data_IF_627131110520
#
_entry.id   IF_627131110520
#
_cell.length_a   1.000
_cell.length_b   1.000
_cell.length_c   1.000
_cell.angle_alpha   90.00
_cell.angle_beta   90.00
_cell.angle_gamma   90.00
#
_symmetry.space_group_name_H-M   'P 1'
#
loop_
_entity.id
_entity.type
_entity.pdbx_description
1 polymer ?
#
# COMPACT_ATOMS: atom_id res chain seq x y z
N UNK A 1 4.98 17.93 8.90
CA UNK A 1 5.62 17.68 7.86
C UNK A 1 5.56 16.38 8.13
N UNK A 2 4.70 15.52 7.00
CA UNK A 2 4.43 14.32 6.98
C UNK A 2 5.59 13.36 6.47
N UNK A 3 6.48 12.48 6.81
CA UNK A 3 7.60 11.93 6.39
C UNK A 3 7.27 10.45 6.02
N UNK A 4 6.45 10.19 4.54
CA UNK A 4 6.33 9.24 3.93
C UNK A 4 7.54 8.47 3.33
N UNK A 5 7.85 7.86 4.06
CA UNK A 5 9.40 6.86 3.16
C UNK A 5 9.02 6.80 1.97
N UNK A 6 9.95 7.28 1.58
CA UNK A 6 9.97 7.02 -0.33
C UNK A 6 11.08 5.90 -0.62
N UNK A 7 10.50 4.90 -1.31
CA UNK A 7 11.26 3.49 -1.35
C UNK A 7 11.70 3.57 -3.39
N UNK A 8 13.05 3.98 -3.34
CA UNK A 8 13.52 3.62 -4.92
C UNK A 8 13.75 2.59 -5.52
N UNK A 9 13.20 1.69 -6.40
CA UNK A 9 13.69 0.77 -6.79
C UNK A 9 14.27 0.46 -8.45
N UNK A 10 15.06 -0.13 -8.98
CA UNK A 10 15.69 -0.13 -9.64
C UNK A 10 16.07 -1.69 -10.59
N UNK A 11 16.07 -1.38 -11.89
CA UNK A 11 16.27 -2.64 -12.34
C UNK A 11 18.10 -3.05 -12.53
N UNK A 12 18.70 -3.68 -12.36
CA UNK A 12 20.18 -3.89 -12.49
C UNK A 12 20.56 -4.20 -13.94
N UNK A 13 19.68 -4.03 -15.03
CA UNK A 13 20.03 -3.44 -16.58
C UNK A 13 19.69 -1.99 -16.62
N UNK A 14 19.46 -1.47 -15.90
CA UNK A 14 18.85 0.31 -16.39
C UNK A 14 20.16 0.96 -15.39
N UNK A 15 21.38 1.50 -16.14
CA UNK A 15 22.21 2.35 -15.33
C UNK A 15 21.38 3.67 -14.13
N UNK A 16 21.57 3.44 -13.15
CA UNK A 16 21.36 3.74 -12.02
C UNK A 16 21.41 5.53 -12.08
N UNK A 17 20.70 6.65 -12.72
CA UNK A 17 20.77 7.82 -12.85
C UNK A 17 19.85 8.84 -11.75
N UNK A 18 21.04 9.17 -10.47
CA UNK A 18 20.85 9.72 -9.92
C UNK A 18 19.42 10.08 -9.53
N UNK A 19 19.32 10.53 -7.88
CA UNK A 19 18.29 11.00 -7.34
C UNK A 19 16.88 10.95 -6.80
N UNK A 20 16.90 10.82 -5.29
CA UNK A 20 15.80 11.18 -4.43
C UNK A 20 14.81 12.71 -5.42
N UNK A 21 15.28 12.96 -5.81
CA UNK A 21 14.34 14.65 -5.91
C UNK A 21 13.93 14.53 -7.31
N UNK A 22 14.00 13.25 -7.92
CA UNK A 22 13.43 13.01 -9.49
C UNK A 22 12.36 12.59 -9.29
N UNK A 23 11.77 11.33 -8.31
CA UNK A 23 10.74 10.95 -8.44
C UNK A 23 9.22 11.38 -8.15
N UNK A 24 9.68 12.79 -7.27
CA UNK A 24 8.38 13.72 -6.68
C UNK A 24 8.50 14.90 -7.79
N UNK A 25 9.63 15.47 -8.72
CA UNK A 25 9.63 16.25 -9.90
C UNK A 25 9.33 15.68 -11.45
N UNK A 26 9.40 13.95 -11.30
CA UNK A 26 9.06 13.05 -12.34
C UNK A 26 7.63 13.49 -13.17
N UNK A 27 8.10 14.34 -14.46
CA UNK A 27 7.18 13.92 -15.33
C UNK A 27 6.39 12.48 -15.87
N UNK A 28 6.86 11.77 -14.50
CA UNK A 28 5.79 10.23 -14.52
C UNK A 28 4.67 10.00 -14.20
N UNK A 29 4.12 8.78 -14.21
CA UNK A 29 2.88 8.55 -13.73
C UNK A 29 2.70 8.19 -12.37
N UNK A 30 1.59 8.99 -11.56
CA UNK A 30 1.47 7.56 -10.60
C UNK A 30 0.42 6.54 -10.35
N UNK A 31 0.82 5.49 -9.56
CA UNK A 31 0.23 4.17 -9.84
C UNK A 31 -0.17 4.21 -8.71
N UNK A 32 -1.61 3.94 -7.99
CA UNK A 32 -1.92 3.39 -6.87
C UNK A 32 -2.45 2.80 -6.75
N UNK A 33 -2.30 1.40 -5.45
CA UNK A 33 -2.85 0.05 -5.44
C UNK A 33 -5.08 0.20 -5.51
N UNK A 34 -5.56 1.28 -5.17
CA UNK A 34 -6.60 1.10 -5.69
C UNK A 34 -7.32 1.73 -7.22
N UNK A 35 -6.47 1.95 -7.67
CA UNK A 35 -5.92 3.10 -9.05
C UNK A 35 -6.92 4.34 -9.10
N UNK A 36 -6.37 4.84 -7.84
CA UNK A 36 -7.45 6.06 -8.20
C UNK A 36 -8.78 6.82 -7.04
N UNK A 37 -9.49 5.34 -6.91
CA UNK A 37 -10.68 4.93 -6.23
C UNK A 37 -10.07 5.00 -5.11
N UNK A 38 -11.12 5.52 -4.02
CA UNK A 38 -10.98 6.09 -2.81
C UNK A 38 -10.94 4.78 -2.08
N UNK A 39 -10.65 3.73 -2.43
CA UNK A 39 -10.90 2.52 -1.70
C UNK A 39 -9.58 2.25 -0.68
N UNK A 40 -8.35 2.81 -0.47
CA UNK A 40 -7.59 2.40 0.55
C UNK A 40 -8.25 3.19 1.59
N UNK A 41 -9.09 3.95 1.52
CA UNK A 41 -9.63 4.77 2.54
C UNK A 41 -11.23 3.81 3.11
N UNK A 42 -11.46 2.66 2.56
CA UNK A 42 -12.52 1.60 2.97
C UNK A 42 -11.68 0.55 3.90
N UNK A 43 -10.73 1.35 4.94
CA UNK A 43 -10.67 0.64 6.27
C UNK A 43 -12.42 0.89 6.78
N UNK A 44 -13.25 -0.19 7.38
CA UNK A 44 -14.11 -0.10 7.99
C UNK A 44 -13.64 0.29 9.35
N UNK A 45 -12.64 0.09 9.89
CA UNK A 45 -12.38 0.74 10.82
C UNK A 45 -12.47 2.66 10.98
N UNK A 46 -12.22 3.25 9.48
CA UNK A 46 -12.17 4.50 9.15
C UNK A 46 -13.27 4.94 9.29
N UNK A 47 -14.50 3.86 8.94
CA UNK A 47 -15.35 4.82 8.46
C UNK A 47 -16.80 4.64 9.94
N UNK A 48 -15.98 3.14 10.96
CA UNK A 48 -16.31 2.73 12.10
C UNK A 48 -16.17 3.99 13.56
N UNK A 49 -14.78 3.85 13.34
CA UNK A 49 -14.56 4.93 14.24
C UNK A 49 -13.69 6.40 13.75
N UNK A 50 -14.67 7.10 13.27
CA UNK A 50 -14.29 8.20 13.16
C UNK A 50 -15.93 9.43 13.51
N UNK A 51 -15.92 10.20 14.13
CA UNK A 51 -17.13 10.79 14.53
C UNK A 51 -17.27 11.75 13.20
N UNK A 52 -16.68 12.14 12.06
CA UNK A 52 -17.11 12.76 11.12
C UNK A 52 -16.56 12.51 10.13
N UNK A 53 -17.60 12.58 8.66
CA UNK A 53 -17.28 12.19 7.45
C UNK A 53 -16.61 12.83 6.51
N UNK A 54 -15.15 13.77 7.43
CA UNK A 54 -14.58 14.87 6.54
C UNK A 54 -13.69 14.55 6.65
N UNK A 55 -12.74 13.59 7.62
CA UNK A 55 -11.31 13.01 7.57
C UNK A 55 -10.74 12.34 6.52
N UNK A 56 -11.49 12.04 5.69
CA UNK A 56 -11.39 11.37 4.67
C UNK A 56 -10.28 12.35 3.38
N UNK A 57 -10.39 13.48 3.39
CA UNK A 57 -10.00 14.27 2.60
C UNK A 57 -8.62 14.73 3.15
N UNK A 58 -8.20 14.41 4.43
CA UNK A 58 -7.01 14.76 5.51
C UNK A 58 -5.86 13.42 4.54
N UNK A 59 -6.63 12.68 4.34
CA UNK A 59 -5.71 11.31 3.87
C UNK A 59 -4.35 11.40 2.86
N UNK A 60 -3.26 11.07 2.91
CA UNK A 60 -2.47 10.56 1.98
C UNK A 60 -2.69 10.41 0.71
N UNK A 61 -3.38 9.74 0.37
CA UNK A 61 -3.77 9.24 -0.62
C UNK A 61 -4.30 9.92 -1.83
N UNK A 62 -5.44 10.64 -0.66
CA UNK A 62 -6.34 12.24 -1.50
C UNK A 62 -5.63 13.26 -1.71
N UNK A 63 -4.63 13.19 -1.02
CA UNK A 63 -3.63 14.52 -0.58
C UNK A 63 -2.60 14.36 -2.50
N UNK A 64 -2.22 12.82 -2.73
CA UNK A 64 -1.41 12.72 -3.97
C UNK A 64 -2.20 13.09 -5.15
N UNK A 65 -3.45 12.36 -4.86
CA UNK A 65 -4.26 12.56 -6.00
C UNK A 65 -4.65 13.90 -6.52
N UNK A 66 -5.32 14.58 -5.80
CA UNK A 66 -5.09 16.26 -5.86
C UNK A 66 -3.74 17.03 -6.36
N UNK A 67 -2.53 16.60 -5.98
CA UNK A 67 -1.35 16.79 -6.36
C UNK A 67 -0.96 16.57 -7.81
N UNK A 68 -1.51 15.51 -8.21
CA UNK A 68 -1.61 14.93 -9.77
C UNK A 68 -2.36 15.33 -10.58
N UNK A 69 -3.38 15.86 -9.91
CA UNK A 69 -4.50 16.26 -10.86
C UNK A 69 -3.97 17.86 -11.68
N UNK A 70 -3.73 18.65 -10.38
CA UNK A 70 -3.26 19.88 -10.11
C UNK A 70 -1.74 20.10 -10.89
N UNK A 71 -1.29 19.19 -11.34
CA UNK A 71 0.16 19.15 -12.43
C UNK A 71 -0.47 17.72 -13.39
N UNK A 72 -1.86 17.77 -13.79
CA UNK A 72 -1.77 16.86 -15.16
C UNK A 72 -1.26 15.59 -15.16
N UNK A 73 -1.16 15.01 -14.37
CA UNK A 73 0.03 13.61 -14.39
C UNK A 73 -1.51 12.94 -14.07
N UNK A 74 -0.68 11.75 -15.27
CA UNK A 74 -1.18 10.42 -15.51
C UNK A 74 -1.74 9.48 -13.98
N UNK A 75 -2.72 9.34 -13.59
CA UNK A 75 -3.14 8.40 -12.63
C UNK A 75 -3.46 7.44 -12.97
N UNK A 76 -2.99 5.95 -12.69
CA UNK A 76 -3.57 4.97 -12.46
C UNK A 76 -3.79 3.12 -11.10
N UNK A 77 -4.11 2.36 -11.46
CA UNK A 77 -3.95 1.19 -10.27
C UNK A 77 -3.12 0.16 -10.92
N UNK A 78 -2.99 -0.32 -9.34
CA UNK A 78 -2.28 -1.72 -9.86
C UNK A 78 -3.48 -2.75 -9.69
N UNK A 79 -4.97 -2.63 -9.12
CA UNK A 79 -5.98 -3.53 -9.37
C UNK A 79 -7.09 -2.36 -9.86
N UNK A 80 -8.31 -2.51 -10.16
CA UNK A 80 -9.26 -2.41 -10.15
C UNK A 80 -10.52 -2.44 -8.94
N UNK A 81 -11.34 -1.91 -9.53
CA UNK A 81 -12.37 -1.76 -8.09
C UNK A 81 -12.98 -3.04 -7.53
N UNK A 82 -13.17 -3.89 -9.07
CA UNK A 82 -13.82 -5.52 -9.05
C UNK A 82 -12.67 -6.33 -8.80
N UNK A 83 -11.80 -5.74 -8.82
CA UNK A 83 -10.05 -7.05 -8.14
C UNK A 83 -10.09 -6.50 -6.92
N UNK A 84 -10.26 -4.79 -6.71
CA UNK A 84 -10.20 -4.80 -4.98
C UNK A 84 -11.36 -5.98 -4.18
N UNK A 85 -12.68 -5.26 -4.46
CA UNK A 85 -13.92 -6.30 -4.09
C UNK A 85 -14.00 -7.77 -4.08
N UNK A 86 -12.78 -7.87 -5.02
CA UNK A 86 -12.86 -9.99 -5.22
C UNK A 86 -12.48 -10.40 -4.11
N UNK A 87 -11.94 -9.93 -2.95
CA UNK A 87 -11.75 -10.13 -1.95
C UNK A 87 -12.73 -10.69 -0.45
N UNK A 88 -13.54 -8.96 -0.94
CA UNK A 88 -14.78 -9.71 0.20
C UNK A 88 -15.88 -10.10 -0.73
N UNK A 89 -15.85 -10.59 -1.22
CA UNK A 89 -17.12 -11.24 -1.94
C UNK A 89 -17.09 -12.82 -2.08
N UNK A 90 -15.95 -13.66 -1.89
CA UNK A 90 -15.33 -14.69 -2.02
C UNK A 90 -14.95 -15.50 -0.84
N UNK A 91 -15.02 -14.44 0.37
CA UNK A 91 -15.17 -14.77 1.89
C UNK A 91 -16.18 -16.17 2.43
N UNK A 92 -15.63 -17.06 2.83
CA UNK A 92 -16.42 -18.19 3.87
C UNK A 92 -17.19 -17.38 4.70
N UNK A 93 -18.86 -18.12 5.35
CA UNK A 93 -19.27 -17.61 6.11
C UNK A 93 -17.70 -17.11 7.82
N UNK A 94 -17.31 -17.82 7.86
CA UNK A 94 -16.30 -18.28 8.98
C UNK A 94 -15.27 -17.18 8.79
N UNK A 95 -14.78 -17.37 7.32
CA UNK A 95 -13.86 -15.99 7.30
C UNK A 95 -14.09 -14.11 7.20
N UNK A 96 -15.89 -14.40 6.88
CA UNK A 96 -16.36 -13.10 7.06
C UNK A 96 -17.01 -12.65 8.92
N UNK A 97 -17.48 -13.57 9.24
CA UNK A 97 -17.37 -13.51 10.80
C UNK A 97 -15.79 -12.77 11.37
N UNK A 98 -14.85 -13.71 11.43
CA UNK A 98 -13.47 -13.35 11.67
C UNK A 98 -13.28 -12.25 11.35
N UNK A 99 -13.41 -11.85 9.86
CA UNK A 99 -13.17 -10.31 9.62
C UNK A 99 -13.60 -9.08 10.45
N UNK A 100 -15.14 -9.66 10.46
CA UNK A 100 -15.64 -8.37 11.24
C UNK A 100 -15.39 -8.18 12.81
N UNK A 101 -15.00 -9.53 13.62
CA UNK A 101 -14.56 -9.71 14.84
C UNK A 101 -12.97 -8.94 14.83
N UNK A 102 -12.36 -8.61 13.62
CA UNK A 102 -11.07 -8.50 13.98
C UNK A 102 -11.35 -6.88 13.49
N UNK A 103 -11.82 -6.52 12.92
CA UNK A 103 -12.73 -4.83 12.58
C UNK A 103 -13.25 -3.79 14.01
N UNK A 104 -14.40 -4.96 14.90
CA UNK A 104 -14.31 -4.46 15.79
C UNK A 104 -13.61 -4.17 16.97
N UNK A 105 -13.01 -5.69 17.21
CA UNK A 105 -11.80 -5.78 17.93
C UNK A 105 -11.09 -4.68 17.80
N UNK A 106 -10.37 -4.24 16.44
CA UNK A 106 -9.53 -3.21 15.98
C UNK A 106 -10.29 -1.42 16.26
N UNK A 107 -11.55 -1.07 16.23
CA UNK A 107 -12.48 -0.11 16.34
C UNK A 107 -12.42 0.38 17.51
N UNK A 108 -12.56 -0.92 18.02
CA UNK A 108 -12.61 -0.86 20.01
C UNK A 108 -11.68 -0.15 20.79
N UNK A 109 -10.00 -0.06 20.11
CA UNK A 109 -9.02 0.42 20.25
C UNK A 109 -8.86 1.92 20.09
N UNK A 110 -8.25 2.61 21.06
CA UNK A 110 -7.77 4.18 20.95
C UNK A 110 -7.02 4.11 20.00
N UNK A 111 -7.41 4.12 18.82
CA UNK A 111 -6.40 4.37 17.34
C UNK A 111 -4.95 3.17 17.77
N UNK A 112 -3.98 4.47 16.66
CA UNK A 112 -2.92 3.64 16.66
C UNK A 112 -1.97 3.15 17.42
N UNK A 113 -1.25 1.88 17.63
CA UNK A 113 -0.21 2.01 19.00
C UNK A 113 1.19 2.84 18.28
N UNK A 114 1.35 3.31 19.88
CA UNK A 114 2.64 4.38 19.53
C UNK A 114 4.04 3.75 18.88
N UNK A 115 3.77 2.45 19.14
CA UNK A 115 4.70 1.28 18.30
C UNK A 115 4.69 1.78 16.80
N UNK A 116 2.83 1.46 16.24
CA UNK A 116 2.89 1.24 15.00
C UNK A 116 3.14 2.88 13.82
N UNK A 117 3.05 3.72 14.93
CA UNK A 117 3.12 5.12 14.26
C UNK A 117 4.44 5.40 14.31
N UNK A 118 5.45 4.96 14.94
CA UNK A 118 7.16 5.00 14.92
C UNK A 118 7.59 4.49 14.07
N UNK A 119 6.96 2.82 14.08
CA UNK A 119 7.22 1.92 12.74
C UNK A 119 6.76 2.80 11.36
N UNK A 120 5.80 3.42 11.17
CA UNK A 120 5.29 4.20 9.79
C UNK A 120 6.48 5.34 9.92
N UNK A 121 6.26 6.36 10.69
CA UNK A 121 7.50 7.50 10.74
C UNK A 121 8.48 7.30 10.34
N UNK A 122 9.68 6.34 10.38
CA UNK A 122 10.70 5.89 9.94
C UNK A 122 10.75 5.00 8.86
N UNK A 123 9.42 4.04 8.32
CA UNK A 123 9.54 3.73 7.19
C UNK A 123 9.95 2.06 7.14
N UNK A 124 9.63 1.41 8.87
CA UNK A 124 9.87 0.08 9.35
C UNK A 124 8.98 -0.53 8.81
N UNK A 125 9.38 -0.91 7.75
CA UNK A 125 8.39 -2.25 6.87
C UNK A 125 8.21 -3.22 7.86
N UNK A 126 9.12 -3.84 8.33
CA UNK A 126 9.53 -5.18 8.94
C UNK A 126 8.87 -5.31 9.86
N UNK A 127 9.06 -3.81 10.70
CA UNK A 127 7.93 -3.79 11.94
C UNK A 127 6.39 -3.87 12.04
N UNK A 128 5.73 -3.26 10.46
CA UNK A 128 4.52 -3.01 10.31
C UNK A 128 3.77 -4.34 9.87
N UNK A 129 4.92 -4.72 8.92
CA UNK A 129 4.71 -6.41 8.89
C UNK A 129 4.29 -7.20 9.82
N UNK A 130 5.19 -7.25 10.79
CA UNK A 130 4.72 -7.79 11.87
C UNK A 130 3.86 -7.56 12.44
N UNK A 131 3.37 -6.49 12.86
CA UNK A 131 2.39 -6.07 13.73
C UNK A 131 1.01 -6.33 12.42
N UNK A 132 0.61 -6.09 11.50
CA UNK A 132 -0.31 -6.84 10.52
C UNK A 132 -0.38 -8.09 10.54
N UNK A 133 1.13 -8.96 10.64
CA UNK A 133 0.61 -10.36 10.50
C UNK A 133 -0.01 -10.91 11.81
N UNK A 134 0.49 -10.36 13.14
CA UNK A 134 0.12 -10.50 14.59
C UNK A 134 -1.60 -10.01 14.62
N UNK A 135 -2.18 -8.81 13.99
CA UNK A 135 -3.39 -8.99 13.46
C UNK A 135 -4.44 -10.01 13.14
N UNK A 136 -3.81 -10.57 12.44
CA UNK A 136 -4.58 -12.02 11.56
C UNK A 136 -4.04 -13.55 12.47
N UNK A 137 -3.05 -13.45 13.27
CA UNK A 137 -2.49 -14.66 13.25
C UNK A 137 -3.31 -15.64 13.62
N UNK A 138 -4.89 -15.83 14.11
CA UNK A 138 -5.71 -16.46 14.18
C UNK A 138 -6.29 -17.04 12.94
N UNK A 139 -6.00 -15.80 11.94
CA UNK A 139 -6.99 -16.26 10.60
C UNK A 139 -5.68 -15.73 9.59
N UNK A 140 -4.74 -16.83 9.27
CA UNK A 140 -4.18 -16.23 8.48
C UNK A 140 -4.20 -16.31 6.83
N UNK A 141 -5.51 -16.92 6.77
CA UNK A 141 -6.04 -16.99 5.17
C UNK A 141 -6.19 -15.19 4.50
N UNK A 142 -6.98 -14.84 5.74
CA UNK A 142 -6.83 -13.42 5.41
C UNK A 142 -6.15 -12.42 5.15
N UNK A 143 -4.93 -12.39 5.88
CA UNK A 143 -3.56 -12.00 5.55
C UNK A 143 -3.04 -12.13 4.26
N UNK A 144 -3.09 -13.87 3.87
CA UNK A 144 -2.99 -14.08 2.48
C UNK A 144 -3.65 -13.38 1.76
N UNK A 145 -4.85 -13.62 1.80
CA UNK A 145 -5.71 -12.74 0.07
C UNK A 145 -5.61 -11.28 0.42
N UNK A 146 -5.68 -10.55 1.56
CA UNK A 146 -5.55 -9.36 1.72
C UNK A 146 -4.47 -8.17 1.11
N UNK A 147 -3.11 -9.30 1.69
CA UNK A 147 -2.02 -8.90 0.90
C UNK A 147 -1.52 -9.94 0.06
N UNK A 148 -0.52 -11.06 0.59
CA UNK A 148 -0.01 -11.97 -0.04
C UNK A 148 -0.71 -12.00 -1.38
N UNK A 149 -1.80 -12.01 -1.70
CA UNK A 149 -2.21 -12.29 -3.29
C UNK A 149 -2.77 -11.04 -3.68
N UNK A 150 -3.04 -9.96 -3.43
CA UNK A 150 -2.84 -8.77 -4.32
C UNK A 150 -0.85 -8.49 -4.65
N UNK A 151 -0.33 -8.74 -3.89
CA UNK A 151 1.01 -8.92 -4.15
C UNK A 151 1.55 -9.10 -5.02
N UNK A 152 0.97 -10.35 -5.47
CA UNK A 152 1.41 -11.40 -6.26
C UNK A 152 0.55 -10.64 -7.95
N UNK A 153 -0.65 -10.57 -7.54
CA UNK A 153 -1.55 -10.29 -8.55
C UNK A 153 -0.95 -8.86 -9.41
N UNK A 154 0.11 -7.51 -8.48
CA UNK A 154 0.19 -6.31 -9.11
C UNK A 154 1.65 -6.49 -9.33
N UNK A 155 2.20 -7.41 -8.85
CA UNK A 155 3.78 -7.94 -9.52
C UNK A 155 4.14 -8.12 -11.14
N UNK A 156 3.04 -8.21 -11.59
CA UNK A 156 3.47 -8.15 -13.31
C UNK A 156 3.60 -6.95 -13.71
N UNK A 157 2.33 -6.17 -13.77
CA UNK A 157 2.32 -4.62 -13.48
C UNK A 157 3.98 -3.85 -13.42
N UNK A 158 3.84 -3.81 -12.00
CA UNK A 158 4.96 -3.05 -11.35
C UNK A 158 6.45 -3.50 -12.45
N UNK A 159 6.53 -5.25 -13.05
CA UNK A 159 7.03 -5.58 -13.97
C UNK A 159 7.22 -4.81 -14.88
N UNK A 160 6.37 -4.73 -15.61
CA UNK A 160 6.49 -3.71 -16.70
C UNK A 160 6.31 -2.82 -16.88
N UNK A 161 6.14 -1.68 -15.62
CA UNK A 161 6.49 -0.75 -15.32
C UNK A 161 8.04 -0.02 -15.25
N UNK A 162 8.70 -1.30 -14.36
CA UNK A 162 10.15 -1.12 -14.37
C UNK A 162 10.75 -1.32 -15.84
N UNK A 163 10.15 -2.30 -16.78
CA UNK A 163 10.15 -2.44 -18.28
C UNK A 163 10.50 -1.57 -19.12
N UNK A 164 9.74 -0.75 -18.83
CA UNK A 164 9.35 0.46 -19.98
C UNK A 164 10.03 1.84 -19.87
N UNK A 165 11.16 1.37 -18.68
CA UNK A 165 12.28 2.78 -18.95
C UNK A 165 12.11 3.79 -18.35
N UNK A 166 10.67 4.02 -18.23
CA UNK A 166 9.96 5.10 -17.26
C UNK A 166 10.05 5.37 -16.11
N UNK A 167 10.13 6.37 -15.20
CA UNK A 167 10.37 6.40 -13.37
C UNK A 167 8.60 6.39 -13.60
N UNK A 168 8.36 5.72 -12.40
CA UNK A 168 6.89 6.03 -11.86
C UNK A 168 6.80 6.00 -10.09
N UNK A 169 5.64 6.58 -9.64
CA UNK A 169 5.51 7.24 -8.63
C UNK A 169 4.55 6.00 -7.74
N UNK A 170 4.98 5.08 -7.70
CA UNK A 170 3.57 3.84 -7.00
C UNK A 170 3.37 3.91 -5.20
N UNK A 171 2.15 4.20 -4.94
CA UNK A 171 1.65 4.60 -3.84
C UNK A 171 0.83 3.24 -3.66
N UNK A 172 1.28 2.31 -1.99
CA UNK A 172 0.34 0.97 -1.73
C UNK A 172 0.16 1.55 -0.17
N UNK A 173 -0.67 1.02 0.71
CA UNK A 173 -0.64 0.49 2.01
C UNK A 173 0.33 -0.30 2.70
N UNK A 174 0.97 0.44 3.82
CA UNK A 174 2.13 0.28 4.11
C UNK A 174 2.44 -1.49 4.46
N UNK A 175 1.25 -1.91 4.98
CA UNK A 175 0.98 -3.48 5.01
C UNK A 175 1.50 -4.53 3.83
N UNK A 176 1.84 -3.89 2.55
CA UNK A 176 1.95 -4.24 1.42
C UNK A 176 3.85 -4.74 1.14
N UNK A 177 4.68 -3.82 2.07
CA UNK A 177 5.44 -3.66 2.06
C UNK A 177 7.03 -4.53 2.23
N UNK A 178 6.40 -4.83 3.65
CA UNK A 178 7.43 -6.19 4.21
C UNK A 178 7.73 -7.45 4.06
N UNK A 179 8.37 -7.79 4.37
CA UNK A 179 8.22 -9.97 4.65
C UNK A 179 8.58 -10.24 3.28
N UNK A 180 8.93 -11.65 3.56
CA UNK A 180 8.98 -12.22 2.17
C UNK A 180 7.60 -12.18 0.95
N UNK A 181 6.56 -11.96 1.04
CA UNK A 181 5.64 -12.01 0.36
C UNK A 181 5.11 -10.16 0.15
N UNK A 182 6.00 -9.47 0.87
CA UNK A 182 5.76 -7.99 0.47
C UNK A 182 6.24 -7.90 -1.12
N UNK A 183 5.89 -6.68 -1.55
CA UNK A 183 6.33 -6.24 -2.85
C UNK A 183 8.44 -6.04 -2.50
N UNK A 184 8.44 -5.25 -1.54
CA UNK A 184 10.07 -5.54 -1.36
C UNK A 184 10.71 -6.57 -1.49
N UNK A 185 10.75 -7.62 -0.58
CA UNK A 185 10.58 -8.71 -0.69
C UNK A 185 10.81 -9.70 -1.61
N UNK A 186 9.62 -9.44 -2.71
CA UNK A 186 9.21 -10.00 -3.98
C UNK A 186 10.47 -9.35 -4.80
N UNK A 187 10.39 -7.89 -4.97
CA UNK A 187 11.09 -7.30 -5.82
C UNK A 187 12.81 -7.67 -5.68
N UNK A 188 13.22 -7.60 -4.75
CA UNK A 188 14.64 -8.40 -4.17
C UNK A 188 14.86 -9.76 -4.93
N UNK A 189 13.97 -10.77 -4.46
CA UNK A 189 14.55 -11.83 -5.22
C UNK A 189 14.24 -12.19 -6.85
N UNK A 190 13.78 -11.17 -7.07
CA UNK A 190 13.71 -10.98 -8.78
C UNK A 190 15.10 -10.21 -9.24
N UNK A 191 15.60 -10.04 -8.22
CA UNK A 191 17.18 -8.84 -8.21
C UNK A 191 17.37 -7.46 -8.64
N UNK A 192 16.20 -7.17 -8.15
CA UNK A 192 15.36 -5.54 -8.32
C UNK A 192 17.08 -4.59 -6.87
N UNK A 193 17.26 -3.66 -7.41
CA UNK A 193 17.92 -2.78 -6.36
C UNK A 193 17.09 -2.00 -5.51
N UNK A 194 16.98 -2.19 -3.81
CA UNK A 194 16.35 -1.18 -3.47
C UNK A 194 17.17 -0.20 -2.80
N UNK A 195 16.27 1.20 -2.42
CA UNK A 195 17.07 2.03 -1.75
C UNK A 195 15.32 2.85 -0.90
N UNK A 196 15.71 2.53 0.03
CA UNK A 196 15.03 3.53 1.04
C UNK A 196 15.50 5.32 0.73
N UNK A 197 15.02 6.40 0.56
CA UNK A 197 15.43 7.62 0.63
C UNK A 197 14.48 8.49 1.48
#
# INVERSE_FOLDING_TARGET
MFSATTISVTNGSLKAGSGCARALRADGSIIFSGGGSLLSSLSIDAMLSSPSYEHWELGIERYLQRHAAAKSKPVSGLESPKEHNAFFVDLSDRESEALLLILFINAAREGPSATMINAWRRGDVEALNRILRESFQDFPSLARRLIDMRNQNWLPKIDGYLRSGQTYFVVVGAGHLGGPNGLLGLLKARGCKLEQL
#
